data_IF_563112256475
#
_entry.id   IF_563112256475
#
_cell.length_a   1.000
_cell.length_b   1.000
_cell.length_c   1.000
_cell.angle_alpha   90.00
_cell.angle_beta   90.00
_cell.angle_gamma   90.00
#
_symmetry.space_group_name_H-M   'P 1'
#
loop_
_entity.id
_entity.type
_entity.pdbx_description
1 polymer ?
#
# COMPACT_ATOMS: atom_id res chain seq x y z
N UNK A 1 36.41 -17.53 -16.66
CA UNK A 1 35.95 -16.38 -17.96
C UNK A 1 35.34 -15.12 -17.19
N UNK A 2 36.10 -13.99 -17.53
CA UNK A 2 35.51 -12.89 -16.92
C UNK A 2 34.64 -11.90 -17.59
N UNK A 3 34.03 -10.89 -16.48
CA UNK A 3 33.02 -10.27 -16.49
C UNK A 3 33.10 -8.67 -17.66
N UNK A 4 31.68 -8.85 -17.90
CA UNK A 4 31.64 -7.87 -18.68
C UNK A 4 30.83 -6.82 -18.75
N UNK A 5 30.60 -5.52 -17.37
CA UNK A 5 30.55 -4.69 -17.38
C UNK A 5 30.02 -3.76 -18.09
N UNK A 6 28.71 -3.27 -18.27
CA UNK A 6 28.33 -2.18 -19.23
C UNK A 6 27.59 -1.03 -18.63
N UNK A 7 27.22 0.14 -18.29
CA UNK A 7 27.78 1.16 -17.57
C UNK A 7 26.81 2.01 -16.67
N UNK A 8 27.18 2.32 -15.69
CA UNK A 8 26.52 3.59 -15.05
C UNK A 8 26.67 4.98 -15.75
N UNK A 9 25.80 5.72 -16.41
CA UNK A 9 25.80 6.74 -16.85
C UNK A 9 24.96 7.51 -15.77
N UNK A 10 25.84 8.57 -15.39
CA UNK A 10 25.50 10.04 -14.43
C UNK A 10 25.08 10.72 -15.35
N UNK A 11 23.62 11.39 -15.18
CA UNK A 11 22.99 11.78 -15.87
C UNK A 11 21.55 13.43 -15.42
N UNK A 12 22.24 14.53 -15.23
CA UNK A 12 21.89 15.10 -14.37
C UNK A 12 20.76 15.64 -15.08
N UNK A 13 19.52 15.88 -14.62
CA UNK A 13 17.91 16.56 -15.20
C UNK A 13 16.99 15.86 -14.21
N UNK A 14 16.65 17.12 -13.46
CA UNK A 14 15.52 17.79 -13.02
C UNK A 14 13.85 18.34 -14.03
N UNK A 15 13.41 17.45 -14.54
CA UNK A 15 12.80 17.61 -15.66
C UNK A 15 11.23 16.60 -15.07
N UNK A 16 10.27 17.44 -15.06
CA UNK A 16 9.41 17.69 -14.48
C UNK A 16 8.21 16.80 -15.96
N UNK A 17 8.23 15.60 -15.57
CA UNK A 17 7.51 14.78 -17.11
C UNK A 17 5.98 13.87 -16.04
N UNK A 18 5.12 15.19 -15.98
CA UNK A 18 3.66 14.71 -15.76
C UNK A 18 2.96 14.15 -16.54
N UNK A 19 2.51 12.91 -16.64
CA UNK A 19 2.10 11.99 -17.71
C UNK A 19 2.58 10.84 -18.21
N UNK A 20 2.04 9.33 -18.11
CA UNK A 20 2.35 8.40 -18.40
C UNK A 20 2.52 7.06 -17.16
N UNK A 21 2.28 7.14 -16.10
CA UNK A 21 2.13 6.10 -15.57
C UNK A 21 1.09 5.82 -15.12
N UNK A 22 -0.35 6.24 -15.49
CA UNK A 22 -1.88 5.98 -15.24
C UNK A 22 -1.99 5.07 -16.40
N UNK A 23 -1.75 4.83 -17.57
CA UNK A 23 -2.29 4.19 -18.19
C UNK A 23 -1.56 2.43 -18.06
N UNK A 24 -0.43 2.52 -17.80
CA UNK A 24 0.39 0.93 -16.99
C UNK A 24 -0.57 0.42 -16.19
N UNK A 25 -1.00 1.12 -15.26
CA UNK A 25 -1.85 0.60 -13.96
C UNK A 25 -3.12 0.11 -14.53
N UNK A 26 -3.36 0.75 -15.45
CA UNK A 26 -4.90 0.45 -16.21
C UNK A 26 -5.04 -1.09 -16.61
N UNK A 27 -3.96 -1.01 -17.13
CA UNK A 27 -3.55 -2.54 -18.02
C UNK A 27 -3.53 -3.78 -17.15
N UNK A 28 -2.77 -3.54 -15.93
CA UNK A 28 -2.51 -4.44 -14.98
C UNK A 28 -3.24 -4.71 -14.21
N UNK A 29 -3.78 -3.80 -14.12
CA UNK A 29 -4.84 -4.29 -12.62
C UNK A 29 -6.96 -4.77 -13.73
N UNK A 30 -6.37 -4.25 -14.97
CA UNK A 30 -7.61 -5.00 -15.74
C UNK A 30 -7.22 -6.43 -15.75
N UNK A 31 -6.12 -6.72 -16.29
CA UNK A 31 -5.85 -8.36 -16.74
C UNK A 31 -5.86 -8.97 -15.47
N UNK A 32 -5.89 -8.46 -13.87
CA UNK A 32 -6.12 -9.22 -12.94
C UNK A 32 -7.99 -9.67 -12.84
N UNK A 33 -8.27 -10.77 -13.83
CA UNK A 33 -10.01 -10.92 -13.68
C UNK A 33 -10.16 -11.19 -12.34
N UNK A 34 -10.43 -10.71 -11.31
CA UNK A 34 -10.65 -11.08 -10.15
C UNK A 34 -12.39 -11.03 -9.88
N UNK A 35 -12.89 -12.11 -10.18
CA UNK A 35 -14.19 -12.48 -9.74
C UNK A 35 -15.02 -11.41 -7.93
N UNK A 36 -16.08 -10.96 -8.35
CA UNK A 36 -16.58 -10.20 -7.21
C UNK A 36 -16.65 -10.07 -5.75
N UNK A 37 -15.73 -11.66 -5.54
CA UNK A 37 -15.79 -11.96 -3.94
C UNK A 37 -14.36 -11.88 -3.45
N UNK A 38 -13.61 -11.61 -4.21
CA UNK A 38 -11.98 -11.34 -4.00
C UNK A 38 -11.33 -9.89 -3.92
N UNK A 39 -12.47 -8.91 -3.53
CA UNK A 39 -11.61 -8.02 -2.51
C UNK A 39 -11.23 -8.09 -1.51
N UNK A 40 -10.18 -9.27 -0.87
CA UNK A 40 -9.98 -9.58 0.36
C UNK A 40 -9.91 -8.10 0.83
N UNK A 41 -10.28 -8.13 1.97
CA UNK A 41 -10.13 -6.85 2.71
C UNK A 41 -8.60 -6.11 2.68
N UNK A 42 -7.32 -7.23 2.71
CA UNK A 42 -6.31 -6.72 2.63
C UNK A 42 -5.86 -6.16 1.23
N UNK A 43 -6.32 -6.64 0.07
CA UNK A 43 -5.85 -5.39 -1.37
C UNK A 43 -6.85 -4.20 -0.79
N UNK A 44 -7.94 -4.34 -0.63
CA UNK A 44 -8.44 -3.15 -0.20
C UNK A 44 -7.55 -1.93 0.67
N UNK A 45 -7.25 -2.13 1.59
CA UNK A 45 -6.33 -1.70 2.22
C UNK A 45 -5.08 -1.64 2.07
N UNK A 46 -4.73 -2.35 0.98
CA UNK A 46 -3.16 -1.48 -0.04
C UNK A 46 -3.81 -0.77 -0.66
N UNK A 47 -4.50 -0.81 -1.55
CA UNK A 47 -4.64 0.12 -2.23
C UNK A 47 -5.47 1.48 -1.61
N UNK A 48 -5.84 1.66 -0.85
CA UNK A 48 -6.48 2.90 -0.01
C UNK A 48 -5.46 3.48 0.95
N UNK A 49 -3.98 2.61 1.23
CA UNK A 49 -2.93 3.05 2.12
C UNK A 49 -2.39 3.67 1.01
N UNK A 50 -2.18 2.81 -0.32
CA UNK A 50 -1.43 4.07 -1.39
C UNK A 50 -2.05 5.19 -1.98
N UNK A 51 -3.26 5.05 -2.24
CA UNK A 51 -4.22 6.34 -2.17
C UNK A 51 -3.77 7.33 -0.58
N UNK A 52 -3.71 7.19 1.03
CA UNK A 52 -3.51 8.30 1.24
C UNK A 52 -2.02 8.75 1.19
N UNK A 53 -1.17 7.81 0.84
CA UNK A 53 0.26 8.23 0.84
C UNK A 53 0.42 9.04 -1.03
N UNK A 54 -0.53 9.22 -1.52
CA UNK A 54 -0.48 10.13 -2.79
C UNK A 54 -1.56 11.48 -2.18
N UNK A 55 -2.52 11.28 -1.71
CA UNK A 55 -3.28 12.05 -0.62
C UNK A 55 -2.63 13.42 0.07
N UNK A 56 -1.30 12.83 1.21
CA UNK A 56 -0.43 13.17 2.04
C UNK A 56 0.57 13.88 0.94
N UNK A 57 0.79 13.59 0.09
CA UNK A 57 1.97 14.34 -0.96
C UNK A 57 1.07 15.24 -1.65
N UNK A 58 -0.13 15.36 -2.12
CA UNK A 58 -0.79 16.59 -2.70
C UNK A 58 -1.21 17.91 -1.72
N UNK A 59 -2.01 17.18 -0.43
CA UNK A 59 -2.36 18.25 0.58
C UNK A 59 -1.89 18.36 1.86
N UNK A 60 -0.56 17.82 1.82
CA UNK A 60 0.32 17.52 2.97
C UNK A 60 -0.02 17.58 4.58
N UNK A 61 -1.32 16.73 4.13
CA UNK A 61 -1.86 16.02 5.39
C UNK A 61 -2.24 14.84 5.35
N UNK A 62 -2.72 14.29 6.30
CA UNK A 62 -3.60 12.98 6.01
C UNK A 62 -5.16 13.25 6.21
N UNK A 63 -5.45 12.00 5.41
CA UNK A 63 -7.20 12.02 5.42
C UNK A 63 -7.91 12.16 6.93
N UNK A 64 -9.42 12.66 7.16
CA UNK A 64 -9.59 12.47 8.49
C UNK A 64 -9.08 13.49 9.75
N UNK A 65 -7.52 14.20 9.45
CA UNK A 65 -7.14 14.93 11.08
C UNK A 65 -8.00 15.79 11.69
N UNK A 66 -8.72 16.52 10.63
CA UNK A 66 -9.40 17.79 10.79
C UNK A 66 -10.95 17.28 10.92
N UNK A 67 -11.56 16.68 9.89
CA UNK A 67 -12.98 16.44 9.86
C UNK A 67 -13.36 15.43 9.47
N UNK A 68 -14.89 14.66 9.92
CA UNK A 68 -15.04 13.33 10.05
C UNK A 68 -15.17 12.80 8.47
N UNK A 69 -14.97 13.62 7.28
CA UNK A 69 -15.18 12.96 5.61
C UNK A 69 -14.53 13.85 4.60
N UNK A 70 -13.28 13.24 4.65
CA UNK A 70 -12.49 14.05 3.85
C UNK A 70 -12.81 14.01 2.08
N UNK A 71 -13.87 15.02 2.06
CA UNK A 71 -14.58 14.55 0.03
C UNK A 71 -13.45 14.19 -0.32
N UNK A 72 -12.25 15.71 -0.57
CA UNK A 72 -11.18 15.34 -1.19
C UNK A 72 -10.36 14.45 -1.50
N UNK A 73 -10.97 12.96 -0.64
CA UNK A 73 -9.96 11.92 -1.05
C UNK A 73 -10.50 10.95 -1.99
N UNK A 74 -11.66 11.19 -2.29
CA UNK A 74 -12.74 10.41 -3.23
C UNK A 74 -12.01 10.25 -4.44
N UNK A 75 -11.56 11.58 -4.80
CA UNK A 75 -10.68 11.32 -6.52
C UNK A 75 -9.47 10.33 -6.57
N UNK A 76 -8.86 10.10 -5.58
CA UNK A 76 -7.95 9.18 -5.20
C UNK A 76 -8.39 7.78 -5.08
N UNK A 77 -9.20 7.48 -4.83
CA UNK A 77 -10.25 6.40 -5.00
C UNK A 77 -9.81 6.25 -6.81
N UNK A 78 -9.20 6.60 -8.19
CA UNK A 78 -9.02 6.07 -9.38
C UNK A 78 -9.26 4.54 -9.61
N UNK A 79 -10.04 4.38 -10.29
CA UNK A 79 -10.08 2.74 -10.54
C UNK A 79 -10.57 1.92 -9.49
N UNK A 80 -11.39 2.20 -8.62
CA UNK A 80 -12.05 1.31 -7.33
C UNK A 80 -13.57 1.36 -7.25
N UNK A 81 -14.20 1.33 -8.26
CA UNK A 81 -15.26 1.14 -8.48
C UNK A 81 -15.88 -0.37 -7.77
N UNK A 82 -14.91 -0.81 -6.89
CA UNK A 82 -15.14 -2.25 -6.33
C UNK A 82 -14.70 -1.47 -4.87
N UNK A 83 -14.02 -1.04 -4.24
CA UNK A 83 -13.91 -0.71 -2.72
C UNK A 83 -14.83 -0.65 -2.38
N UNK A 84 -15.78 -1.02 -1.07
CA UNK A 84 -17.00 -0.74 -0.30
C UNK A 84 -16.43 0.74 0.33
N UNK A 85 -17.47 1.32 0.60
CA UNK A 85 -17.66 2.79 0.88
C UNK A 85 -17.53 3.05 2.46
N UNK A 86 -17.46 1.17 3.12
CA UNK A 86 -17.23 1.23 4.69
C UNK A 86 -15.14 1.40 4.09
N UNK A 87 -15.10 0.47 3.79
CA UNK A 87 -13.62 1.01 4.34
C UNK A 87 -12.87 2.59 4.12
N UNK A 88 -13.59 3.33 2.91
CA UNK A 88 -13.02 4.45 2.78
C UNK A 88 -13.24 5.73 4.11
N UNK A 89 -14.81 4.96 4.36
CA UNK A 89 -15.00 5.70 6.05
C UNK A 89 -14.74 5.37 6.86
N UNK A 90 -13.78 4.20 7.33
CA UNK A 90 -13.11 3.56 7.86
C UNK A 90 -11.43 4.27 7.67
N UNK A 91 -11.26 4.38 6.64
CA UNK A 91 -9.52 5.08 6.85
C UNK A 91 -9.62 7.08 7.12
N UNK A 92 -10.94 7.17 6.63
CA UNK A 92 -10.85 8.22 6.97
C UNK A 92 -11.32 8.36 8.72
N UNK A 93 -11.71 7.52 8.98
CA UNK A 93 -12.06 7.79 10.97
C UNK A 93 -10.89 7.50 11.33
N UNK A 94 -9.61 6.61 10.61
CA UNK A 94 -8.55 6.14 11.64
C UNK A 94 -7.62 7.44 11.63
N UNK A 95 -7.80 8.69 10.86
CA UNK A 95 -7.09 9.89 11.09
C UNK A 95 -5.60 9.74 10.81
N UNK A 96 -4.95 8.89 10.76
CA UNK A 96 -3.89 8.46 10.75
C UNK A 96 -3.24 8.50 11.75
N UNK A 97 -4.32 7.75 13.26
CA UNK A 97 -3.86 7.32 14.29
C UNK A 97 -2.93 5.92 14.26
N UNK A 98 -1.84 6.19 15.14
CA UNK A 98 -0.85 4.30 15.29
C UNK A 98 -1.71 4.09 16.91
N UNK A 99 -2.43 3.31 16.48
CA UNK A 99 -2.53 1.96 18.00
C UNK A 99 -1.08 1.54 18.20
N UNK A 100 -1.03 1.80 19.82
CA UNK A 100 -0.14 1.07 20.53
C UNK A 100 -0.42 -0.25 20.25
N UNK A 101 -1.43 -1.03 20.69
CA UNK A 101 -2.04 -2.53 19.81
C UNK A 101 -1.47 -3.03 18.64
N UNK A 102 -2.01 -1.81 17.84
CA UNK A 102 -1.58 -2.81 16.50
C UNK A 102 0.48 -2.36 16.05
N UNK A 103 0.66 -1.62 16.63
CA UNK A 103 2.18 -1.01 16.39
C UNK A 103 2.31 -2.18 16.91
N UNK A 104 2.66 -2.48 18.64
CA UNK A 104 3.09 -3.79 19.01
C UNK A 104 2.85 -5.01 18.35
N UNK A 105 1.47 -5.53 18.04
CA UNK A 105 1.70 -6.43 16.90
C UNK A 105 2.36 -6.59 15.67
N UNK A 106 2.48 -5.36 14.56
CA UNK A 106 3.03 -5.14 13.36
C UNK A 106 4.59 -5.41 14.03
N UNK A 107 5.11 -4.97 15.09
CA UNK A 107 6.98 -4.99 15.27
C UNK A 107 7.20 -5.96 16.12
N UNK A 108 6.19 -7.12 16.37
CA UNK A 108 6.54 -8.32 17.05
C UNK A 108 6.45 -9.51 15.60
N UNK A 109 5.66 -9.34 14.63
CA UNK A 109 5.96 -9.66 13.22
C UNK A 109 7.24 -9.67 12.60
N UNK A 110 7.21 -8.11 12.72
CA UNK A 110 8.43 -7.54 11.81
C UNK A 110 9.95 -8.09 12.49
N UNK A 111 10.02 -7.98 13.52
CA UNK A 111 11.28 -8.56 14.39
C UNK A 111 11.50 -9.93 14.07
N UNK A 112 10.81 -10.88 14.35
CA UNK A 112 10.78 -12.37 13.78
C UNK A 112 10.97 -12.04 12.22
N UNK A 113 10.52 -11.27 11.40
CA UNK A 113 10.79 -11.39 10.14
C UNK A 113 12.46 -11.32 9.64
N UNK A 114 12.95 -10.09 10.55
CA UNK A 114 14.23 -9.95 10.34
C UNK A 114 14.97 -10.53 11.41
N UNK A 115 14.63 -11.53 12.40
CA UNK A 115 15.63 -12.13 12.49
C UNK A 115 15.60 -13.72 12.19
N UNK A 116 14.68 -13.62 11.02
CA UNK A 116 15.06 -14.60 9.65
C UNK A 116 15.90 -14.75 8.87
N UNK A 117 15.93 -13.63 8.32
CA UNK A 117 16.86 -12.85 7.19
C UNK A 117 18.28 -13.00 8.38
N UNK A 118 18.38 -12.47 9.14
CA UNK A 118 19.46 -12.68 9.58
C UNK A 118 20.51 -13.97 10.19
N UNK A 119 19.72 -14.92 10.49
CA UNK A 119 20.21 -16.49 10.88
C UNK A 119 20.14 -17.39 9.81
N UNK A 120 19.30 -17.04 8.70
CA UNK A 120 19.13 -17.71 7.33
C UNK A 120 18.68 -19.32 8.04
N UNK A 121 17.95 -19.42 8.57
CA UNK A 121 17.80 -20.38 9.51
C UNK A 121 16.30 -20.69 9.23
N UNK A 122 15.29 -20.28 8.73
CA UNK A 122 14.04 -19.74 8.38
C UNK A 122 13.54 -19.13 6.92
N UNK A 123 12.93 -19.30 6.31
CA UNK A 123 12.24 -18.95 4.94
C UNK A 123 11.53 -17.80 5.62
N UNK A 124 11.94 -16.86 4.84
CA UNK A 124 11.06 -14.99 5.43
C UNK A 124 9.88 -15.27 4.40
N UNK A 125 8.46 -14.37 4.90
CA UNK A 125 7.25 -14.39 4.15
C UNK A 125 7.84 -13.37 3.01
N UNK A 126 7.31 -13.98 1.53
CA UNK A 126 7.34 -13.35 0.43
C UNK A 126 6.07 -12.46 0.01
N UNK A 127 6.61 -11.18 -0.33
CA UNK A 127 5.58 -10.29 -0.25
C UNK A 127 4.93 -9.21 0.53
N UNK A 128 4.21 -8.73 0.80
CA UNK A 128 3.36 -7.70 1.54
C UNK A 128 2.02 -8.23 2.69
N UNK A 129 2.74 -8.24 3.99
CA UNK A 129 1.87 -8.95 4.81
C UNK A 129 0.83 -7.67 5.45
N UNK A 130 -0.33 -8.06 5.38
CA UNK A 130 -1.63 -6.80 5.86
C UNK A 130 -2.33 -7.44 7.09
N UNK A 131 -2.86 -6.57 7.99
CA UNK A 131 -3.09 -6.78 9.13
C UNK A 131 -4.16 -6.28 9.32
N UNK A 132 -5.25 -6.55 9.05
CA UNK A 132 -6.67 -5.74 9.43
C UNK A 132 -6.85 -6.21 11.28
N UNK A 133 -6.52 -5.07 11.77
CA UNK A 133 -6.86 -5.11 13.44
C UNK A 133 -8.83 -5.28 13.76
N UNK A 134 -9.21 -4.92 12.47
CA UNK A 134 -10.62 -4.94 13.10
C UNK A 134 -12.04 -6.28 12.80
N UNK A 135 -11.23 -6.97 12.44
CA UNK A 135 -11.59 -8.43 11.86
C UNK A 135 -10.71 -9.90 12.56
N UNK A 136 -9.20 -8.91 13.31
CA UNK A 136 -7.97 -10.09 13.44
C UNK A 136 -7.46 -10.54 12.37
N UNK A 137 -8.22 -10.60 11.34
CA UNK A 137 -7.35 -11.55 10.25
C UNK A 137 -6.14 -10.48 9.58
N UNK A 138 -5.17 -11.66 8.75
CA UNK A 138 -3.89 -11.43 8.27
C UNK A 138 -4.12 -11.66 6.96
N UNK A 139 -3.24 -11.05 6.08
CA UNK A 139 -3.11 -11.69 4.61
C UNK A 139 -1.81 -11.78 3.84
N UNK A 140 -1.17 -12.42 3.62
CA UNK A 140 0.46 -11.85 2.77
C UNK A 140 -0.34 -12.00 1.31
N UNK A 141 0.31 -10.74 0.82
CA UNK A 141 -0.34 -10.43 -0.69
C UNK A 141 1.28 -10.60 -1.44
N UNK A 142 0.70 -11.65 -2.38
CA UNK A 142 1.78 -12.00 -3.42
C UNK A 142 1.86 -10.67 -4.36
N UNK A 143 2.75 -9.30 -3.83
CA UNK A 143 2.90 -8.24 -4.92
C UNK A 143 4.19 -8.29 -5.50
#
# INVERSE_FOLDING_TARGET
>A
MAKALKPFTTGSGFETQNGGRGALWKEEVAQSGIDGEIWCSAVGFYILLRAVDRFEANYNRFPGVFDGYDTKFIPFRCNASALSEDLISEICRFGAAELHAVAAFVGGVASQEVIKLITQQFVPLSGTFIFNGIDHKSQVLPL
#
